data_IF_550154996949
#
_entry.id   IF_550154996949
#
_cell.length_a   1.000
_cell.length_b   1.000
_cell.length_c   1.000
_cell.angle_alpha   90.00
_cell.angle_beta   90.00
_cell.angle_gamma   90.00
#
_symmetry.space_group_name_H-M   'P 1'
#
loop_
_entity.id
_entity.type
_entity.pdbx_description
1 polymer ?
#
# COMPACT_ATOMS: atom_id res chain seq x y z
N UNK A 1 5.82 9.17 26.85
CA UNK A 1 5.79 8.89 25.06
C UNK A 1 4.33 8.43 24.53
N UNK A 2 4.16 7.33 24.79
CA UNK A 2 2.70 6.98 24.16
C UNK A 2 1.82 8.43 23.60
N UNK A 3 1.66 8.43 25.43
CA UNK A 3 0.32 9.89 25.34
C UNK A 3 0.77 10.70 24.03
N UNK A 4 2.04 11.40 23.56
CA UNK A 4 2.51 12.30 23.25
C UNK A 4 2.31 11.89 21.98
N UNK A 5 2.45 10.86 21.06
CA UNK A 5 2.24 10.34 19.60
C UNK A 5 0.66 10.27 19.25
N UNK A 6 0.08 9.72 20.08
CA UNK A 6 -1.64 9.69 19.94
C UNK A 6 -2.24 11.02 19.99
N UNK A 7 -1.20 12.10 20.68
CA UNK A 7 -2.27 13.04 19.81
C UNK A 7 -1.62 13.71 19.00
N UNK A 8 -0.42 13.63 18.60
CA UNK A 8 0.05 14.22 17.31
C UNK A 8 -0.86 13.52 16.46
N UNK A 9 -0.75 12.42 16.14
CA UNK A 9 -1.62 11.49 15.27
C UNK A 9 -3.41 11.84 15.56
N UNK A 10 -4.11 12.19 16.51
CA UNK A 10 -5.12 12.73 16.60
C UNK A 10 -5.44 14.08 15.85
N UNK A 11 -4.32 14.73 15.94
CA UNK A 11 -4.58 15.98 15.78
C UNK A 11 -4.46 15.96 14.14
N UNK A 12 -3.45 14.82 14.02
CA UNK A 12 -2.77 14.68 12.10
C UNK A 12 -4.47 14.50 11.47
N UNK A 13 -5.18 13.25 12.12
CA UNK A 13 -6.19 12.74 11.39
C UNK A 13 -7.42 14.02 11.66
N UNK A 14 -7.00 14.74 12.42
CA UNK A 14 -8.45 15.64 12.45
C UNK A 14 -7.83 16.61 11.76
N UNK A 15 -7.27 17.11 11.08
CA UNK A 15 -6.51 18.01 10.23
C UNK A 15 -6.83 17.26 8.80
N UNK A 16 -7.08 16.26 8.23
CA UNK A 16 -7.08 15.56 7.69
C UNK A 16 -8.53 15.37 7.03
N UNK A 17 -9.41 15.66 8.43
CA UNK A 17 -10.75 15.16 8.16
C UNK A 17 -11.47 16.55 8.05
N UNK A 18 -10.84 17.59 8.33
CA UNK A 18 -11.58 19.24 8.38
C UNK A 18 -11.51 19.68 7.01
N UNK A 19 -9.88 19.14 6.52
CA UNK A 19 -9.71 19.26 4.94
C UNK A 19 -10.63 18.97 4.25
N UNK A 20 -11.06 17.73 4.37
CA UNK A 20 -11.32 16.89 3.31
C UNK A 20 -13.13 16.98 3.09
N UNK A 21 -13.71 17.13 4.19
CA UNK A 21 -15.11 17.89 4.79
C UNK A 21 -15.08 19.22 3.87
N UNK A 22 -14.21 19.98 4.60
CA UNK A 22 -14.37 20.92 3.55
C UNK A 22 -14.48 21.50 2.57
N UNK A 23 -14.11 20.47 1.59
CA UNK A 23 -13.60 20.52 0.04
C UNK A 23 -15.15 20.77 -0.60
N UNK A 24 -15.90 19.64 -0.21
CA UNK A 24 -17.58 20.30 -1.04
C UNK A 24 -18.01 21.62 -0.98
N UNK A 25 -17.99 22.05 0.41
CA UNK A 25 -18.18 23.74 0.26
C UNK A 25 -17.52 25.13 -0.38
N UNK A 26 -16.52 24.43 -1.00
CA UNK A 26 -15.43 25.33 -1.42
C UNK A 26 -15.36 24.71 -3.15
N UNK A 27 -15.82 23.65 -3.42
CA UNK A 27 -15.53 23.56 -4.81
C UNK A 27 -16.84 22.84 -5.15
N UNK A 28 -16.76 22.78 -6.82
CA UNK A 28 -18.31 22.38 -7.52
C UNK A 28 -18.51 20.81 -7.28
N UNK A 29 -19.48 20.48 -7.29
CA UNK A 29 -20.11 18.92 -7.31
C UNK A 29 -19.14 18.21 -8.12
N UNK A 30 -18.91 18.41 -9.57
CA UNK A 30 -17.73 17.62 -10.57
C UNK A 30 -16.82 17.50 -9.53
N UNK A 31 -15.56 18.52 -9.09
CA UNK A 31 -14.64 18.53 -8.35
C UNK A 31 -14.64 17.77 -7.58
N UNK A 32 -15.64 17.80 -6.55
CA UNK A 32 -15.92 16.78 -5.20
C UNK A 32 -16.25 15.18 -6.06
N UNK A 33 -16.81 14.81 -6.46
CA UNK A 33 -16.54 13.70 -7.36
C UNK A 33 -15.74 13.16 -7.41
N UNK A 34 -14.22 13.82 -8.68
CA UNK A 34 -13.53 13.66 -8.84
C UNK A 34 -12.94 13.49 -8.08
N UNK A 35 -12.52 14.15 -6.78
CA UNK A 35 -11.73 14.00 -6.00
C UNK A 35 -12.28 13.14 -5.13
N UNK A 36 -13.65 12.84 -5.08
CA UNK A 36 -13.86 11.63 -4.23
C UNK A 36 -13.51 10.09 -5.28
N UNK A 37 -13.19 9.73 -6.61
CA UNK A 37 -12.53 8.16 -7.46
C UNK A 37 -10.75 8.85 -6.64
N UNK A 38 -10.58 9.62 -6.59
CA UNK A 38 -8.68 9.77 -6.21
C UNK A 38 -8.24 9.62 -5.02
N UNK A 39 -9.43 9.71 -3.57
CA UNK A 39 -9.67 9.43 -2.36
C UNK A 39 -9.65 7.69 -2.86
N UNK A 40 -10.25 7.21 -3.48
CA UNK A 40 -10.80 6.01 -3.14
C UNK A 40 -9.51 4.55 -3.89
N UNK A 41 -9.18 5.81 -4.76
CA UNK A 41 -7.32 4.72 -5.33
C UNK A 41 -6.23 5.50 -4.22
N UNK A 42 -6.44 6.36 -3.52
CA UNK A 42 -5.75 6.98 -2.20
C UNK A 42 -6.10 5.75 -1.13
N UNK A 43 -7.12 5.07 -0.67
CA UNK A 43 -6.78 4.10 -0.14
C UNK A 43 -6.61 2.83 -0.22
N UNK A 44 -6.23 2.57 -1.75
CA UNK A 44 -6.01 1.37 -2.22
C UNK A 44 -4.25 1.54 -2.36
N UNK A 45 -3.73 3.18 -2.70
CA UNK A 45 -2.42 3.07 -2.24
C UNK A 45 -1.86 3.34 -0.77
N UNK A 46 -2.81 3.18 -0.14
CA UNK A 46 -1.97 2.87 1.76
C UNK A 46 -2.27 1.46 2.10
N UNK A 47 -2.76 0.90 1.38
CA UNK A 47 -2.80 -0.56 0.93
C UNK A 47 -1.27 -1.45 0.19
N UNK A 48 -0.98 -0.49 -0.98
CA UNK A 48 0.11 -0.78 -1.64
C UNK A 48 1.47 -0.46 -0.38
N UNK A 49 0.98 0.87 0.60
CA UNK A 49 2.51 1.11 0.93
C UNK A 49 2.63 0.33 2.21
N UNK A 50 1.57 -0.22 2.86
CA UNK A 50 1.50 -1.25 3.87
C UNK A 50 2.67 -2.54 3.10
N UNK A 51 2.28 -3.16 2.15
CA UNK A 51 2.77 -4.05 1.72
C UNK A 51 4.17 -3.99 1.50
N UNK A 52 4.52 -2.72 0.72
CA UNK A 52 5.81 -2.23 -0.03
C UNK A 52 6.50 -1.49 1.14
N UNK A 53 6.09 -0.77 1.98
CA UNK A 53 7.00 0.47 2.91
C UNK A 53 7.08 -0.62 4.22
N UNK A 54 6.24 -1.67 4.61
CA UNK A 54 6.33 -2.62 5.74
C UNK A 54 7.25 -3.40 5.22
N UNK A 55 6.65 -4.50 4.61
CA UNK A 55 7.05 -6.09 4.54
C UNK A 55 8.43 -5.50 2.88
N UNK A 56 8.17 -5.08 2.36
CA UNK A 56 9.92 -4.66 1.59
C UNK A 56 9.02 -5.43 -0.12
N UNK A 57 7.86 -6.31 0.06
CA UNK A 57 7.57 -6.30 -1.16
C UNK A 57 6.88 -5.90 -2.15
N UNK A 58 7.03 -5.06 -3.33
CA UNK A 58 5.78 -4.25 -4.11
C UNK A 58 4.66 -5.04 -4.62
N UNK A 59 3.59 -5.04 -4.52
CA UNK A 59 2.43 -5.35 -5.07
C UNK A 59 2.25 -4.79 -6.29
N UNK A 60 2.29 -5.63 -7.11
CA UNK A 60 1.66 -4.93 -9.29
C UNK A 60 0.56 -5.42 -9.21
N UNK A 61 -0.59 -6.04 -8.24
CA UNK A 61 -1.64 -6.53 -8.03
C UNK A 61 -2.68 -5.88 -7.46
N UNK A 62 -2.43 -4.71 -7.50
CA UNK A 62 -3.35 -4.25 -6.29
C UNK A 62 -4.99 -4.15 -7.20
N UNK A 63 -5.39 -3.45 -7.94
CA UNK A 63 -5.77 -3.57 -9.07
C UNK A 63 -7.10 -4.23 -8.89
N UNK A 64 -6.68 -5.50 -9.12
CA UNK A 64 -7.18 -7.07 -8.94
C UNK A 64 -7.71 -7.06 -7.70
N UNK A 65 -7.92 -6.31 -7.00
CA UNK A 65 -8.76 -6.88 -5.27
C UNK A 65 -9.49 -5.68 -5.44
N UNK A 66 -8.83 -4.86 -5.96
CA UNK A 66 -9.67 -3.21 -6.04
C UNK A 66 -11.10 -3.61 -6.98
N UNK A 67 -10.57 -4.20 -8.26
CA UNK A 67 -11.64 -4.48 -9.26
C UNK A 67 -12.94 -5.30 -8.92
N UNK A 68 -12.08 -6.32 -8.24
CA UNK A 68 -12.95 -7.73 -7.84
C UNK A 68 -13.88 -7.58 -6.85
N UNK A 69 -13.60 -6.30 -5.76
CA UNK A 69 -14.56 -5.74 -5.31
C UNK A 69 -15.61 -4.69 -5.68
N UNK A 70 -15.41 -3.92 -6.55
CA UNK A 70 -16.03 -3.43 -7.41
C UNK A 70 -16.79 -4.25 -8.31
N UNK A 71 -16.60 -5.47 -8.74
CA UNK A 71 -17.27 -6.04 -9.21
C UNK A 71 -18.67 -6.80 -8.82
N UNK A 72 -18.04 -7.62 -7.55
CA UNK A 72 -18.79 -8.07 -6.75
C UNK A 72 -20.04 -6.88 -5.91
N UNK A 73 -19.48 -6.06 -5.68
CA UNK A 73 -20.17 -4.91 -5.24
C UNK A 73 -21.49 -4.40 -6.43
N UNK A 74 -20.83 -4.07 -7.52
CA UNK A 74 -21.76 -3.84 -8.74
C UNK A 74 -23.00 -4.84 -9.01
N UNK A 75 -22.29 -6.22 -9.00
CA UNK A 75 -23.49 -7.64 -8.98
C UNK A 75 -24.46 -7.90 -7.70
N UNK A 76 -23.72 -7.58 -6.54
CA UNK A 76 -24.85 -7.16 -5.78
C UNK A 76 -25.91 -6.26 -5.33
N UNK A 77 -25.75 -5.13 -6.01
CA UNK A 77 -26.74 -3.61 -6.43
C UNK A 77 -27.28 -3.59 -7.14
N UNK A 78 -27.42 -4.32 -8.35
CA UNK A 78 -28.02 -5.05 -9.30
C UNK A 78 -28.95 -5.78 -8.97
N UNK A 79 -29.24 -7.02 -8.05
CA UNK A 79 -30.20 -7.38 -7.50
C UNK A 79 -30.49 -7.04 -6.23
N UNK A 80 -30.13 -6.60 -5.48
CA UNK A 80 -30.49 -5.41 -4.20
C UNK A 80 -31.91 -5.15 -4.94
N UNK A 81 -32.33 -4.79 -5.70
CA UNK A 81 -32.96 -4.09 -6.13
C UNK A 81 -34.56 -4.71 -6.25
N UNK A 82 -34.28 -5.91 -6.79
CA UNK A 82 -35.31 -7.02 -6.29
C UNK A 82 -35.57 -7.38 -5.38
N UNK A 83 -34.05 -7.86 -4.19
CA UNK A 83 -34.31 -8.35 -2.52
C UNK A 83 -33.25 -7.53 -2.27
N UNK A 84 -33.72 -6.57 -1.21
CA UNK A 84 -33.05 -5.95 -0.04
C UNK A 84 -32.34 -6.47 0.93
N UNK A 85 -32.50 -8.03 0.77
CA UNK A 85 -31.66 -9.03 1.88
C UNK A 85 -30.21 -8.90 1.25
N UNK A 86 -29.93 -9.02 -0.09
CA UNK A 86 -28.90 -8.65 -0.70
C UNK A 86 -27.56 -7.93 -0.03
N UNK A 87 -28.23 -6.30 -0.08
CA UNK A 87 -27.74 -5.55 0.74
C UNK A 87 -27.05 -6.24 2.18
N UNK A 88 -27.31 -7.23 2.68
CA UNK A 88 -26.59 -7.97 4.18
C UNK A 88 -25.22 -8.40 3.57
N UNK A 89 -25.10 -8.86 2.19
CA UNK A 89 -24.05 -9.42 1.53
C UNK A 89 -22.96 -8.48 0.95
N UNK A 90 -22.99 -7.17 0.68
CA UNK A 90 -22.02 -6.37 0.57
C UNK A 90 -20.44 -6.64 1.13
N UNK A 91 -20.62 -6.99 2.57
CA UNK A 91 -19.44 -7.16 3.00
C UNK A 91 -18.61 -8.04 2.24
N UNK A 92 -19.00 -9.05 1.44
CA UNK A 92 -18.57 -10.06 0.42
C UNK A 92 -17.62 -8.92 -0.33
N UNK A 93 -17.90 -8.07 -0.99
CA UNK A 93 -17.01 -7.00 -2.29
C UNK A 93 -15.92 -6.50 -0.95
N UNK A 94 -15.31 -6.78 0.38
CA UNK A 94 -14.65 -6.73 0.78
C UNK A 94 -13.39 -8.31 1.67
N UNK A 95 -14.93 -9.18 1.61
CA UNK A 95 -13.83 -10.66 2.37
C UNK A 95 -13.40 -10.64 1.12
N UNK A 96 -14.38 -10.83 -0.28
CA UNK A 96 -13.91 -12.17 -1.29
C UNK A 96 -12.43 -11.59 -2.02
N UNK A 97 -12.20 -10.26 -2.10
CA UNK A 97 -10.45 -10.01 -2.17
C UNK A 97 -9.99 -10.45 -1.19
N UNK A 98 -9.90 -9.85 -0.08
CA UNK A 98 -9.36 -10.49 0.98
C UNK A 98 -8.81 -11.78 0.92
N UNK A 99 -9.93 -12.38 1.07
CA UNK A 99 -9.38 -13.71 1.60
C UNK A 99 -8.68 -14.60 0.28
N UNK A 100 -9.02 -14.39 -0.81
CA UNK A 100 -8.05 -14.08 -2.40
C UNK A 100 -6.77 -14.01 -2.14
N UNK A 101 -6.75 -12.68 -1.63
CA UNK A 101 -5.03 -12.05 -1.66
C UNK A 101 -4.71 -13.25 -0.43
N UNK A 102 -5.20 -13.39 0.50
CA UNK A 102 -4.78 -14.55 1.96
C UNK A 102 -4.88 -15.41 1.40
N UNK A 103 -4.93 -16.43 0.00
CA UNK A 103 -5.01 -17.91 0.12
C UNK A 103 -3.49 -17.71 -1.18
N UNK A 104 -3.59 -16.70 -2.14
CA UNK A 104 -2.63 -16.67 -3.19
C UNK A 104 -0.98 -16.14 -2.17
N UNK A 105 -0.88 -15.19 -1.27
CA UNK A 105 0.11 -15.21 -0.63
C UNK A 105 0.26 -16.06 0.08
N UNK A 106 -0.03 -16.93 0.85
CA UNK A 106 -0.12 -18.13 1.62
C UNK A 106 1.01 -19.49 0.91
N UNK A 107 0.17 -19.69 -0.62
CA UNK A 107 0.54 -20.29 -1.68
C UNK A 107 1.96 -20.09 -2.37
N UNK A 108 1.96 -18.46 -2.45
CA UNK A 108 3.54 -17.90 -3.07
C UNK A 108 4.25 -17.53 -1.42
N UNK A 109 4.06 -17.88 -0.68
CA UNK A 109 5.10 -17.66 0.55
C UNK A 109 5.38 -18.99 0.90
N UNK A 110 4.82 -20.14 1.20
CA UNK A 110 4.81 -21.30 1.61
C UNK A 110 6.08 -22.04 1.12
N UNK A 111 6.44 -21.56 0.23
CA UNK A 111 7.95 -21.74 -0.27
C UNK A 111 8.56 -20.82 0.13
N UNK A 112 9.77 -21.47 1.11
CA UNK A 112 11.10 -20.46 1.70
C UNK A 112 12.10 -19.56 1.58
N UNK A 113 11.60 -19.63 -0.22
CA UNK A 113 12.57 -18.87 -0.93
C UNK A 113 12.04 -17.61 -1.67
N UNK A 114 10.95 -16.82 -1.79
CA UNK A 114 10.34 -16.31 -2.60
C UNK A 114 10.56 -15.10 -2.46
N UNK A 115 12.06 -14.42 -3.28
CA UNK A 115 12.30 -12.85 -3.21
C UNK A 115 11.27 -12.38 -3.97
N UNK A 116 11.57 -10.76 -3.72
CA UNK A 116 10.54 -9.38 -3.85
C UNK A 116 10.30 -9.43 -5.01
N UNK A 117 11.04 -9.62 -6.31
CA UNK A 117 10.75 -9.09 -7.66
C UNK A 117 9.75 -10.33 -7.88
N UNK A 118 9.75 -12.08 -7.61
CA UNK A 118 9.05 -12.72 -7.56
C UNK A 118 7.84 -12.62 -7.13
N UNK A 119 7.90 -12.35 -6.14
CA UNK A 119 6.36 -11.74 -5.83
C UNK A 119 5.32 -10.32 -6.45
N UNK A 120 6.49 -9.49 -6.80
CA UNK A 120 5.93 -8.66 -8.00
C UNK A 120 4.97 -9.56 -9.49
N UNK A 121 6.14 -9.89 -9.77
CA UNK A 121 5.72 -10.69 -11.52
C UNK A 121 4.46 -11.72 -11.13
N UNK A 122 4.19 -12.71 -9.71
CA UNK A 122 3.14 -13.18 -9.78
C UNK A 122 1.91 -12.42 -9.41
N UNK A 123 2.15 -11.27 -8.64
CA UNK A 123 0.70 -10.32 -8.29
C UNK A 123 0.64 -9.79 -9.59
N UNK A 124 1.36 -9.38 -10.69
CA UNK A 124 1.20 -8.80 -11.68
C UNK A 124 0.51 -10.57 -12.92
N UNK A 125 0.78 -11.20 -13.28
CA UNK A 125 0.52 -11.88 -13.98
C UNK A 125 -0.77 -12.80 -13.41
N UNK A 126 -1.29 -12.21 -12.09
CA UNK A 126 -2.39 -12.42 -11.22
C UNK A 126 -3.83 -11.67 -12.08
N UNK A 127 -3.17 -10.07 -11.97
CA UNK A 127 -3.69 -8.88 -12.49
C UNK A 127 -4.10 -9.33 -13.54
N UNK A 128 -3.36 -9.50 -14.76
CA UNK A 128 -3.32 -9.39 -16.24
C UNK A 128 -4.47 -10.65 -16.30
N UNK A 129 -4.36 -11.84 -15.56
CA UNK A 129 -5.11 -13.11 -15.87
C UNK A 129 -6.73 -12.55 -14.98
N UNK A 130 -7.05 -11.56 -14.19
CA UNK A 130 -8.40 -11.38 -13.72
C UNK A 130 -8.78 -10.65 -15.00
N UNK A 131 -8.01 -9.65 -15.14
CA UNK A 131 -8.22 -8.60 -16.42
C UNK A 131 -9.14 -9.28 -17.54
N UNK A 132 -8.10 -10.49 -17.83
CA UNK A 132 -8.77 -11.50 -19.26
C UNK A 132 -9.96 -11.95 -19.01
N UNK A 133 -9.93 -12.67 -17.60
CA UNK A 133 -11.03 -13.66 -17.52
C UNK A 133 -12.46 -12.34 -17.23
N UNK A 134 -12.05 -11.06 -16.43
CA UNK A 134 -13.31 -10.38 -16.58
C UNK A 134 -13.62 -10.08 -18.08
N UNK A 135 -12.57 -9.58 -19.32
CA UNK A 135 -13.56 -9.83 -20.65
C UNK A 135 -13.91 -10.52 -20.95
N UNK A 136 -13.53 -12.21 -20.61
CA UNK A 136 -14.02 -13.37 -21.28
C UNK A 136 -15.62 -13.73 -20.32
N UNK A 137 -15.87 -13.91 -19.46
CA UNK A 137 -17.61 -14.25 -18.92
C UNK A 137 -18.11 -13.03 -18.75
N UNK A 138 -18.88 -12.81 -20.36
CA UNK A 138 -19.43 -11.57 -20.51
C UNK A 138 -21.03 -11.35 -19.69
N UNK A 139 -21.13 -12.94 -19.33
CA UNK A 139 -22.38 -12.83 -18.49
C UNK A 139 -22.65 -12.34 -17.07
N UNK A 140 -21.56 -12.39 -16.53
CA UNK A 140 -21.19 -11.86 -15.03
C UNK A 140 -20.43 -10.23 -15.20
N UNK A 141 -19.50 -10.16 -15.92
CA UNK A 141 -19.09 -9.02 -16.19
C UNK A 141 -19.08 -7.71 -17.00
N UNK A 142 -20.12 -8.27 -18.01
CA UNK A 142 -20.72 -7.86 -19.35
C UNK A 142 -19.17 -7.55 -20.06
N UNK A 143 -18.11 -7.75 -20.16
CA UNK A 143 -17.14 -8.32 -20.94
C UNK A 143 -16.26 -6.96 -21.09
N UNK A 144 -15.72 -7.16 -21.87
CA UNK A 144 -15.69 -5.44 -22.54
C UNK A 144 -16.03 -4.48 -22.02
N UNK A 145 -17.13 -4.22 -22.48
CA UNK A 145 -18.29 -2.72 -22.03
C UNK A 145 -18.27 -2.88 -19.93
N UNK A 146 -18.09 -4.01 -19.89
CA UNK A 146 -18.04 -3.40 -18.10
C UNK A 146 -19.60 -3.54 -17.67
N UNK A 147 -19.36 -3.86 -16.21
CA UNK A 147 -20.93 -4.17 -15.49
C UNK A 147 -21.44 -2.53 -15.82
N UNK A 148 -22.68 -2.57 -16.55
CA UNK A 148 -23.15 -1.36 -16.40
C UNK A 148 -24.40 -1.01 -15.51
N UNK A 149 -25.21 0.36 -15.25
CA UNK A 149 -26.66 0.29 -14.87
C UNK A 149 -26.13 -0.04 -13.33
N UNK A 150 -25.03 0.21 -12.07
CA UNK A 150 -24.84 -0.15 -11.03
C UNK A 150 -26.01 0.84 -10.57
N UNK A 151 -26.75 0.55 -9.58
CA UNK A 151 -27.59 1.55 -8.67
C UNK A 151 -26.85 2.22 -8.03
N UNK A 152 -27.32 3.56 -7.41
CA UNK A 152 -27.07 4.14 -6.10
C UNK A 152 -27.18 3.56 -5.11
N UNK A 153 -25.91 3.68 -3.56
CA UNK A 153 -26.47 2.88 -2.95
C UNK A 153 -27.49 3.90 -2.33
N UNK A 154 -28.78 3.41 -1.78
CA UNK A 154 -30.04 3.75 -1.22
C UNK A 154 -30.17 5.15 -1.75
N UNK A 155 -30.82 6.14 -1.01
CA UNK A 155 -30.83 7.49 -1.28
C UNK A 155 -29.56 8.16 -1.34
N UNK A 156 -28.56 8.16 -1.86
CA UNK A 156 -27.09 8.74 -1.61
C UNK A 156 -26.67 9.22 -3.12
N UNK A 157 -26.51 10.41 -3.40
CA UNK A 157 -26.53 10.78 -3.52
C UNK A 157 -25.17 10.66 -4.43
N UNK A 158 -24.66 10.54 -5.99
CA UNK A 158 -23.69 9.95 -6.60
C UNK A 158 -22.68 11.39 -6.18
N UNK A 159 -23.23 12.71 -6.41
CA UNK A 159 -22.55 13.34 -6.86
C UNK A 159 -21.70 14.63 -5.12
N UNK A 160 -22.83 14.40 -4.24
CA UNK A 160 -22.67 15.00 -2.96
C UNK A 160 -22.21 13.92 -1.45
N UNK A 161 -23.22 12.87 -1.44
CA UNK A 161 -23.51 12.41 -0.28
C UNK A 161 -22.64 11.61 -0.81
N UNK A 162 -22.34 11.03 -1.61
CA UNK A 162 -21.42 9.57 -1.92
C UNK A 162 -20.00 10.01 -1.45
N UNK A 163 -19.99 11.35 -1.51
CA UNK A 163 -18.28 11.80 -0.74
C UNK A 163 -18.25 11.44 0.38
N UNK A 164 -18.92 12.04 1.13
CA UNK A 164 -18.96 11.97 2.67
C UNK A 164 -18.75 10.09 3.00
N UNK A 165 -19.09 9.51 2.44
CA UNK A 165 -18.94 8.34 2.49
C UNK A 165 -17.60 7.68 2.48
N UNK A 166 -17.00 8.24 1.17
CA UNK A 166 -15.59 8.12 0.74
C UNK A 166 -14.35 8.57 1.51
N UNK A 167 -14.98 10.16 1.99
CA UNK A 167 -14.14 10.61 3.39
C UNK A 167 -14.35 9.95 4.39
N UNK A 168 -15.30 8.99 4.99
CA UNK A 168 -15.28 7.87 5.86
C UNK A 168 -14.81 7.16 5.83
N UNK A 169 -14.24 6.92 4.95
CA UNK A 169 -13.45 4.91 4.25
C UNK A 169 -11.95 6.01 4.51
N UNK A 170 -11.51 6.89 3.84
CA UNK A 170 -10.33 7.40 3.59
C UNK A 170 -9.73 7.52 5.21
N UNK A 171 -10.46 8.09 5.85
CA UNK A 171 -9.73 8.69 7.63
C UNK A 171 -10.21 6.94 8.27
N UNK A 172 -10.94 6.37 8.08
CA UNK A 172 -10.97 4.67 8.59
C UNK A 172 -9.64 4.11 8.44
N UNK A 173 -9.29 3.88 7.09
CA UNK A 173 -8.56 3.27 6.19
C UNK A 173 -6.46 3.98 6.89
N UNK A 174 -6.95 5.16 7.21
CA UNK A 174 -5.58 6.20 7.88
C UNK A 174 -5.22 5.67 9.32
N UNK A 175 -6.88 5.91 9.89
CA UNK A 175 -6.39 5.63 11.33
C UNK A 175 -6.02 4.27 11.79
N UNK A 176 -6.95 3.14 10.80
CA UNK A 176 -6.69 1.93 11.12
C UNK A 176 -5.06 1.50 10.66
N UNK A 177 -4.72 1.74 9.29
CA UNK A 177 -3.45 1.95 9.55
C UNK A 177 -1.95 2.53 10.01
N UNK A 178 -2.26 3.73 10.87
CA UNK A 178 -1.20 4.20 11.74
C UNK A 178 -1.52 3.94 13.29
N UNK A 179 -2.56 3.06 13.32
CA UNK A 179 -2.69 2.38 14.84
C UNK A 179 -2.31 1.30 14.63
N UNK A 180 -2.18 0.87 13.73
CA UNK A 180 -1.30 -0.30 12.89
C UNK A 180 0.04 -0.43 13.08
N UNK A 181 0.54 0.53 12.36
CA UNK A 181 1.99 0.70 12.51
C UNK A 181 2.80 0.51 14.04
N UNK A 182 1.62 1.23 14.81
CA UNK A 182 2.45 1.45 16.50
C UNK A 182 1.47 -0.08 17.29
N UNK A 183 1.58 -0.75 16.68
CA UNK A 183 1.23 -2.38 17.46
C UNK A 183 2.36 -3.18 16.59
N UNK A 184 2.70 -4.01 18.01
CA UNK A 184 3.39 -5.13 17.62
C UNK A 184 3.61 -5.80 16.27
N UNK A 185 2.64 -5.65 15.65
CA UNK A 185 2.58 -6.74 14.28
C UNK A 185 2.89 -5.80 13.52
N UNK A 186 2.99 -4.37 13.84
CA UNK A 186 3.75 -3.04 12.62
C UNK A 186 5.18 -3.13 12.80
N UNK A 187 5.46 -3.44 13.68
CA UNK A 187 6.71 -3.61 14.36
C UNK A 187 7.25 -5.10 13.45
N UNK A 188 6.69 -6.20 13.40
CA UNK A 188 7.18 -7.50 13.69
C UNK A 188 6.95 -7.48 11.52
N UNK A 189 6.08 -6.47 10.72
CA UNK A 189 6.35 -6.49 9.49
C UNK A 189 7.53 -5.53 9.37
N UNK A 190 7.87 -4.81 9.64
CA UNK A 190 9.00 -3.59 9.59
C UNK A 190 10.66 -4.67 9.74
N UNK A 191 10.60 -5.85 10.82
CA UNK A 191 11.09 -6.39 10.83
C UNK A 191 11.38 -7.75 9.89
N UNK A 192 10.73 -8.11 9.29
CA UNK A 192 10.15 -8.72 8.19
C UNK A 192 11.40 -8.08 7.12
N UNK A 193 10.72 -6.95 6.82
CA UNK A 193 11.61 -6.27 5.47
C UNK A 193 13.48 -5.78 5.73
N UNK A 194 13.50 -6.38 7.13
CA UNK A 194 15.13 -5.84 7.28
C UNK A 194 15.54 -7.11 7.46
N UNK A 195 14.97 -8.30 8.03
CA UNK A 195 15.72 -9.45 7.85
C UNK A 195 14.77 -10.98 8.48
N UNK A 196 14.00 -11.41 7.00
CA UNK A 196 13.36 -11.98 7.61
C UNK A 196 13.84 -13.58 8.24
N UNK A 197 15.05 -14.43 7.76
CA UNK A 197 15.84 -15.16 8.43
C UNK A 197 15.69 -15.27 9.89
N UNK A 198 15.87 -13.62 10.82
CA UNK A 198 16.06 -13.95 11.82
C UNK A 198 15.10 -14.23 12.26
N UNK A 199 13.44 -13.69 12.27
CA UNK A 199 12.52 -13.76 12.63
C UNK A 199 11.92 -15.20 12.62
N UNK A 200 12.34 -15.59 11.22
CA UNK A 200 12.25 -17.25 11.38
C UNK A 200 13.09 -18.45 12.81
N UNK A 201 14.24 -17.91 13.25
CA UNK A 201 15.10 -18.23 14.63
C UNK A 201 14.06 -17.64 15.82
N UNK A 202 13.81 -16.74 15.79
CA UNK A 202 12.72 -16.67 16.64
C UNK A 202 11.36 -17.13 17.05
N UNK A 203 11.03 -17.82 15.83
CA UNK A 203 9.89 -18.74 15.87
C UNK A 203 9.05 -18.29 15.32
N UNK A 204 9.05 -17.06 14.75
CA UNK A 204 7.48 -16.23 14.18
C UNK A 204 7.57 -17.03 12.72
N UNK A 205 6.05 -17.28 12.76
CA UNK A 205 5.57 -17.74 11.20
C UNK A 205 5.59 -16.50 10.55
N UNK A 206 6.36 -16.13 9.58
CA UNK A 206 6.58 -14.71 9.03
C UNK A 206 5.89 -15.17 7.42
N UNK A 207 5.55 -16.47 7.50
CA UNK A 207 4.26 -16.39 5.75
C UNK A 207 3.10 -16.03 6.35
N UNK A 208 2.61 -16.73 7.33
CA UNK A 208 1.07 -15.83 7.58
C UNK A 208 1.07 -14.65 8.03
N UNK A 209 2.26 -14.12 8.44
CA UNK A 209 2.26 -12.33 8.90
C UNK A 209 2.42 -11.57 7.65
N UNK A 210 2.94 -12.02 6.29
CA UNK A 210 3.35 -11.51 5.29
C UNK A 210 1.78 -11.94 4.38
N UNK A 211 1.18 -13.18 4.74
CA UNK A 211 -0.32 -12.95 4.13
C UNK A 211 -1.44 -12.49 4.75
N UNK A 212 -1.13 -12.30 6.06
CA UNK A 212 -1.99 -11.88 6.66
C UNK A 212 -1.91 -9.31 6.59
N UNK A 213 -0.61 -8.72 5.89
CA UNK A 213 -0.41 -8.15 5.76
C UNK A 213 -0.95 -7.95 4.35
N UNK A 214 -0.97 -9.00 3.38
CA UNK A 214 -1.74 -8.63 2.02
C UNK A 214 -2.80 -8.54 1.66
N UNK A 215 -3.92 -9.55 2.71
CA UNK A 215 -5.09 -9.65 2.88
C UNK A 215 -5.46 -8.85 3.41
N UNK A 216 -4.67 -7.87 4.39
CA UNK A 216 -5.38 -6.58 4.88
C UNK A 216 -5.47 -5.38 3.83
N UNK A 217 -4.40 -5.29 2.70
CA UNK A 217 -4.16 -4.94 1.63
C UNK A 217 -5.45 -5.15 1.05
N UNK A 218 -5.45 -5.84 0.47
CA UNK A 218 -6.55 -6.18 -0.03
C UNK A 218 -8.13 -6.23 0.09
N UNK A 219 -8.41 -6.05 1.21
CA UNK A 219 -9.55 -5.92 1.91
C UNK A 219 -9.83 -4.11 2.06
N UNK A 220 -8.86 -3.40 2.29
CA UNK A 220 -8.82 -1.87 2.12
C UNK A 220 -9.11 -1.25 0.26
N UNK A 221 -8.46 -2.31 -0.79
CA UNK A 221 -8.54 -2.49 -1.89
C UNK A 221 -10.04 -2.51 -2.25
N UNK A 222 -10.94 -3.63 -2.10
CA UNK A 222 -11.89 -4.20 -1.88
C UNK A 222 -13.27 -2.97 -1.47
N UNK A 223 -12.64 -2.60 -0.21
CA UNK A 223 -13.80 -1.69 0.32
C UNK A 223 -13.98 -0.46 -0.35
N UNK A 224 -12.42 0.18 -0.94
CA UNK A 224 -12.20 1.53 -1.85
C UNK A 224 -12.88 0.81 -3.30
N UNK A 225 -13.10 -0.70 -4.01
CA UNK A 225 -13.66 -0.53 -4.71
C UNK A 225 -15.29 -0.98 -4.83
N UNK A 226 -15.82 -1.21 -3.39
CA UNK A 226 -16.78 -1.22 -3.39
C UNK A 226 -17.74 0.22 -3.61
N UNK A 227 -17.10 1.40 -2.77
CA UNK A 227 -17.78 2.70 -3.68
C UNK A 227 -17.25 2.78 -4.54
N UNK A 228 -16.37 2.55 -5.07
CA UNK A 228 -15.98 3.15 -6.24
C UNK A 228 -17.46 2.44 -7.66
N UNK A 229 -17.53 1.11 -7.21
CA UNK A 229 -18.88 0.90 -8.19
C UNK A 229 -20.15 1.69 -7.71
N UNK A 230 -20.50 1.97 -7.09
CA UNK A 230 -21.34 2.75 -6.64
C UNK A 230 -21.62 4.09 -6.78
N UNK A 231 -20.30 4.46 -6.67
CA UNK A 231 -19.97 6.13 -7.20
C UNK A 231 -20.10 6.60 -8.59
N UNK A 232 -19.61 5.18 -9.49
CA UNK A 232 -19.42 5.65 -10.71
C UNK A 232 -20.88 5.05 -11.42
N UNK A 233 -21.26 3.93 -11.48
CA UNK A 233 -22.54 3.25 -11.97
C UNK A 233 -21.73 2.55 -12.84
N UNK A 234 -20.77 2.02 -13.04
CA UNK A 234 -19.87 1.22 -13.98
C UNK A 234 -18.39 0.68 -13.37
N UNK A 235 -18.43 -0.38 -13.31
CA UNK A 235 -17.50 -1.68 -13.66
C UNK A 235 -17.11 -1.73 -14.71
N UNK A 236 -15.61 -1.54 -15.56
CA UNK A 236 -15.03 -1.92 -16.57
C UNK A 236 -13.64 -3.22 -16.42
N UNK A 237 -13.27 -3.96 -17.38
CA UNK A 237 -11.92 -5.00 -16.88
C UNK A 237 -10.84 -3.52 -16.59
N UNK A 238 -10.98 -2.59 -17.36
CA UNK A 238 -9.28 -1.87 -16.97
C UNK A 238 -9.44 -1.40 -15.48
N UNK A 239 -10.17 -1.71 -14.60
CA UNK A 239 -10.11 -1.95 -13.07
C UNK A 239 -9.66 -2.68 -12.88
N UNK A 240 -9.54 -3.96 -12.85
CA UNK A 240 -8.41 -4.92 -12.80
C UNK A 240 -7.41 -4.54 -13.62
N UNK A 241 -7.16 -3.87 -14.54
CA UNK A 241 -5.93 -4.00 -15.48
C UNK A 241 -4.43 -3.63 -14.47
N UNK A 242 -3.44 -3.81 -15.78
CA UNK A 242 -2.04 -3.58 -14.72
C UNK A 242 -2.39 -1.95 -15.23
N UNK A 243 -2.29 -1.53 -16.11
CA UNK A 243 -2.49 -0.13 -15.60
C UNK A 243 -2.62 0.76 -14.88
N UNK A 244 -3.84 0.29 -13.73
CA UNK A 244 -4.46 0.84 -12.55
C UNK A 244 -3.23 0.70 -11.69
N UNK A 245 -2.74 -0.92 -11.45
CA UNK A 245 -2.12 -1.19 -10.55
C UNK A 245 -0.86 -0.25 -11.14
N UNK A 246 -0.20 0.15 -11.88
CA UNK A 246 1.40 0.48 -12.04
C UNK A 246 0.95 1.76 -11.87
N UNK A 247 -0.15 2.95 -11.93
CA UNK A 247 -0.63 4.24 -11.51
C UNK A 247 -0.28 3.95 -10.23
N UNK A 248 -1.09 3.18 -9.13
CA UNK A 248 -0.92 2.89 -7.67
C UNK A 248 0.17 2.97 -7.45
N UNK A 249 1.02 1.90 -8.10
CA UNK A 249 2.71 2.00 -7.50
C UNK A 249 3.19 3.26 -7.63
N UNK A 250 3.35 3.77 -8.58
CA UNK A 250 4.12 5.29 -9.05
C UNK A 250 2.93 6.36 -7.99
N UNK A 251 1.52 6.67 -7.56
CA UNK A 251 1.19 7.33 -6.57
C UNK A 251 2.02 7.40 -4.94
N UNK A 252 1.76 5.70 -5.04
CA UNK A 252 2.52 5.33 -3.65
C UNK A 252 3.96 5.94 -3.63
N UNK A 253 5.15 5.64 -4.44
CA UNK A 253 6.25 5.83 -4.94
C UNK A 253 6.19 7.27 -4.99
N UNK A 254 5.60 8.04 -5.43
CA UNK A 254 6.03 9.54 -5.54
C UNK A 254 5.04 10.20 -4.34
N UNK A 255 4.04 10.07 -3.46
CA UNK A 255 3.50 10.32 -2.44
C UNK A 255 4.28 10.26 -0.63
N UNK A 256 5.38 8.40 -0.79
CA UNK A 256 5.60 8.50 0.35
C UNK A 256 5.34 7.02 0.88
N UNK A 257 6.57 5.61 0.47
CA UNK A 257 6.25 4.52 0.79
C UNK A 257 6.18 3.88 2.27
N UNK A 258 6.14 4.80 2.76
CA UNK A 258 6.53 4.64 4.38
C UNK A 258 5.33 4.96 5.32
N UNK A 259 4.26 5.80 4.97
CA UNK A 259 3.22 6.18 5.94
C UNK A 259 1.80 6.16 4.77
N UNK A 260 0.61 5.70 5.78
CA UNK A 260 -0.56 5.85 5.08
C UNK A 260 -0.95 7.34 4.49
N UNK A 261 -0.45 8.59 4.80
CA UNK A 261 -0.25 9.80 4.74
C UNK A 261 0.02 10.27 3.50
N UNK A 262 1.55 9.41 3.39
CA UNK A 262 2.22 10.00 1.87
C UNK A 262 1.66 9.34 0.73
N UNK A 263 1.12 7.97 0.65
CA UNK A 263 0.34 7.18 -0.31
C UNK A 263 -0.97 7.86 -0.63
N UNK A 264 -1.57 8.81 0.25
CA UNK A 264 -2.63 9.51 0.08
C UNK A 264 -2.36 10.18 -1.00
N UNK A 265 -1.76 11.27 -0.12
CA UNK A 265 -1.49 12.80 -0.55
C UNK A 265 -0.74 12.34 -2.08
N UNK A 266 -0.25 10.88 -2.58
CA UNK A 266 0.81 10.82 -3.81
C UNK A 266 -0.57 10.43 -4.57
N UNK A 267 -2.00 9.71 -4.35
CA UNK A 267 -2.57 9.55 -5.25
C UNK A 267 -3.68 10.54 -5.37
N UNK A 268 -4.17 11.23 -4.58
CA UNK A 268 -4.68 12.53 -4.67
C UNK A 268 -4.17 13.89 -5.84
N UNK A 269 -2.99 14.10 -5.70
CA UNK A 269 -2.01 15.27 -5.83
C UNK A 269 -1.37 14.63 -7.20
N UNK A 270 -1.18 13.59 -7.42
CA UNK A 270 -1.18 13.23 -8.94
C UNK A 270 -2.09 12.80 -9.73
N UNK A 271 -3.02 12.24 -9.30
CA UNK A 271 -4.09 11.90 -9.58
C UNK A 271 -4.86 13.09 -10.34
N UNK A 272 -5.44 14.27 -9.54
CA UNK A 272 -5.43 15.42 -9.96
C UNK A 272 -5.09 16.34 -10.74
N UNK A 273 -3.94 15.76 -10.62
CA UNK A 273 -2.40 17.04 -11.61
C UNK A 273 -2.82 16.40 -12.76
N UNK A 274 -2.42 14.74 -12.95
CA UNK A 274 -2.79 13.72 -14.34
C UNK A 274 -3.79 14.55 -14.71
N UNK A 275 -5.31 14.56 -14.01
CA UNK A 275 -6.67 14.94 -14.79
C UNK A 275 -6.61 16.29 -15.56
N UNK A 276 -6.24 16.61 -14.82
CA UNK A 276 -6.22 18.50 -15.46
C UNK A 276 -5.08 18.61 -16.72
N UNK A 277 -3.78 17.83 -16.53
CA UNK A 277 -3.06 17.85 -17.39
C UNK A 277 -3.63 16.81 -18.86
N UNK A 278 -4.57 16.30 -18.56
CA UNK A 278 -5.10 15.20 -19.34
C UNK A 278 -6.11 16.05 -20.27
N UNK A 279 -6.78 17.29 -19.72
CA UNK A 279 -7.11 18.04 -20.51
C UNK A 279 -6.34 19.38 -21.29
N UNK A 280 -5.16 19.79 -21.44
CA UNK A 280 -4.39 20.59 -21.85
C UNK A 280 -3.88 19.29 -22.57
N UNK A 281 -2.59 18.70 -22.28
CA UNK A 281 -1.89 18.33 -23.52
C UNK A 281 -2.23 16.67 -23.22
N UNK A 282 -2.05 16.12 -24.95
CA UNK A 282 -2.06 14.80 -25.16
C UNK A 282 -0.88 13.95 -24.70
N UNK A 283 0.01 14.26 -24.97
CA UNK A 283 0.82 13.40 -23.80
C UNK A 283 1.26 13.86 -22.46
N UNK A 284 0.45 13.86 -21.42
CA UNK A 284 0.29 14.41 -20.16
C UNK A 284 0.82 13.13 -19.65
N UNK A 285 1.10 11.70 -20.27
CA UNK A 285 1.56 10.65 -19.58
C UNK A 285 3.62 10.66 -19.19
N UNK A 286 3.63 11.21 -20.25
CA UNK A 286 5.14 11.40 -20.49
C UNK A 286 5.66 12.31 -19.25
N UNK A 287 4.81 13.73 -19.19
CA UNK A 287 4.88 14.32 -17.99
C UNK A 287 5.02 13.94 -16.36
N UNK A 288 4.26 12.61 -16.33
CA UNK A 288 3.49 12.10 -15.01
C UNK A 288 5.43 10.91 -14.68
N UNK A 289 5.16 10.16 -16.15
CA UNK A 289 6.53 9.49 -15.95
C UNK A 289 8.04 10.33 -15.92
N UNK A 290 8.15 11.51 -16.50
CA UNK A 290 9.10 12.14 -16.22
C UNK A 290 9.22 12.49 -14.78
N UNK A 291 8.05 13.06 -13.97
CA UNK A 291 7.58 13.48 -12.30
C UNK A 291 8.07 12.58 -11.48
N UNK A 292 7.83 11.12 -12.03
CA UNK A 292 8.02 10.26 -11.21
C UNK A 292 8.98 9.49 -11.09
N UNK A 293 10.35 9.64 -12.48
CA UNK A 293 11.48 9.34 -12.61
C UNK A 293 12.55 10.70 -11.43
N UNK A 294 11.88 11.68 -11.43
CA UNK A 294 12.66 12.89 -11.01
C UNK A 294 12.20 12.34 -9.65
N UNK A 295 11.38 12.33 -9.27
CA UNK A 295 10.73 11.71 -7.62
C UNK A 295 11.95 10.76 -7.17
N UNK A 296 11.59 9.82 -7.64
CA UNK A 296 12.62 8.55 -7.40
C UNK A 296 14.15 9.10 -7.47
N UNK A 297 14.61 9.70 -8.28
CA UNK A 297 16.07 9.62 -7.88
C UNK A 297 16.49 10.83 -7.40
N UNK A 298 15.55 11.85 -6.96
CA UNK A 298 15.90 13.08 -6.36
C UNK A 298 15.35 12.94 -4.44
N UNK A 299 13.67 12.30 -4.37
CA UNK A 299 13.16 11.89 -3.28
C UNK A 299 12.77 11.02 -2.87
N UNK A 300 14.27 9.44 -3.08
CA UNK A 300 13.49 8.44 -2.44
C UNK A 300 12.77 8.00 -1.35
N UNK A 301 12.33 9.66 -0.33
CA UNK A 301 11.72 9.20 0.85
C UNK A 301 10.15 9.37 0.31
N UNK A 302 9.78 9.80 -1.25
CA UNK A 302 8.31 10.62 -1.48
C UNK A 302 8.41 12.14 -0.97
N UNK A 303 7.40 12.73 -1.69
CA UNK A 303 6.63 14.24 -1.26
C UNK A 303 6.38 14.27 0.41
N UNK A 304 6.20 13.31 0.69
CA UNK A 304 5.64 13.09 2.18
C UNK A 304 6.75 13.46 3.58
N UNK A 305 8.28 13.16 2.77
CA UNK A 305 9.31 13.52 3.28
C UNK A 305 9.83 14.24 3.23
N UNK A 306 9.64 15.49 2.43
CA UNK A 306 9.84 16.78 1.52
C UNK A 306 9.35 17.85 2.46
N UNK A 307 7.45 17.37 3.17
CA UNK A 307 6.94 18.26 3.78
C UNK A 307 7.03 18.00 4.85
N UNK A 308 7.30 17.02 5.64
CA UNK A 308 8.10 17.18 7.29
C UNK A 308 9.18 17.74 7.26
N UNK A 309 9.99 17.58 5.84
CA UNK A 309 11.46 18.42 6.19
C UNK A 309 11.56 19.93 5.98
N UNK A 310 10.52 20.22 5.51
CA UNK A 310 9.95 21.94 5.30
C UNK A 310 8.94 22.62 6.51
N UNK A 311 8.43 21.56 7.21
CA UNK A 311 7.78 21.78 8.62
C UNK A 311 8.57 21.75 9.37
N UNK A 312 9.67 20.87 9.35
CA UNK A 312 10.54 20.72 10.70
C UNK A 312 11.50 22.27 10.21
N UNK A 313 12.08 22.40 9.49
CA UNK A 313 13.04 23.64 8.82
C UNK A 313 12.02 24.80 9.01
N UNK A 314 10.92 24.58 9.01
CA UNK A 314 10.16 26.12 9.65
C UNK A 314 10.14 26.34 11.01
N UNK A 315 9.83 24.82 12.06
CA UNK A 315 9.69 24.70 13.10
C UNK A 315 10.65 24.51 13.97
N UNK A 316 12.12 24.83 13.32
CA UNK A 316 13.33 24.72 13.79
C UNK A 316 13.37 25.14 15.64
N UNK A 317 12.51 26.02 15.64
CA UNK A 317 12.50 26.91 17.34
C UNK A 317 12.43 25.86 18.27
N UNK A 318 11.90 24.76 17.96
CA UNK A 318 10.85 24.20 18.97
C UNK A 318 11.91 22.23 18.90
N UNK A 319 13.18 22.06 19.44
CA UNK A 319 14.00 20.78 19.54
C UNK A 319 13.33 19.66 19.98
N UNK A 320 12.41 19.24 19.49
CA UNK A 320 12.19 17.98 19.40
C UNK A 320 12.34 17.28 17.86
N UNK A 321 13.48 16.30 17.86
CA UNK A 321 13.71 15.70 16.95
C UNK A 321 12.21 14.45 17.28
N UNK A 322 11.57 14.80 16.15
CA UNK A 322 10.99 13.40 15.48
C UNK A 322 11.53 12.28 14.58
N UNK A 323 11.66 11.11 15.48
CA UNK A 323 12.37 9.97 14.86
C UNK A 323 11.73 9.84 13.36
N UNK A 324 12.51 10.45 12.12
CA UNK A 324 12.51 10.24 10.93
C UNK A 324 12.72 9.03 10.87
N UNK A 325 12.12 7.98 10.89
CA UNK A 325 12.16 6.37 10.40
C UNK A 325 13.27 6.59 9.15
N UNK A 326 14.39 6.85 9.27
CA UNK A 326 15.96 6.47 8.67
C UNK A 326 15.77 5.04 7.78
N UNK A 327 15.31 5.57 6.22
CA UNK A 327 15.76 4.59 5.56
C UNK A 327 17.27 4.12 6.14
N UNK A 328 17.47 2.59 6.31
CA UNK A 328 18.60 1.74 6.77
C UNK A 328 19.87 2.49 5.87
N UNK A 329 20.94 3.19 6.75
CA UNK A 329 21.83 3.77 5.73
C UNK A 329 22.65 2.59 5.52
N UNK A 330 22.58 2.78 3.94
CA UNK A 330 23.70 1.87 3.27
C UNK A 330 24.91 1.41 4.72
N UNK A 331 24.45 0.11 5.10
CA UNK A 331 25.86 0.18 6.11
C UNK A 331 27.18 0.40 5.18
N UNK A 332 27.96 1.44 5.48
CA UNK A 332 29.34 1.72 5.42
C UNK A 332 29.89 0.29 5.56
N UNK A 333 30.40 0.00 4.74
CA UNK A 333 30.95 -1.54 5.09
C UNK A 333 31.82 -1.42 6.23
N UNK A 334 31.44 -2.67 7.05
CA UNK A 334 31.86 -2.66 8.51
C UNK A 334 33.45 -3.01 8.65
N UNK A 335 33.58 -1.50 9.13
CA UNK A 335 34.96 -1.03 9.63
C UNK A 335 34.72 -2.11 10.95
N UNK A 336 35.46 -3.13 10.80
CA UNK A 336 35.89 -3.19 12.27
C UNK A 336 36.16 -2.40 13.14
N UNK A 337 35.21 -2.46 14.60
CA UNK A 337 35.74 -1.75 15.58
C UNK A 337 37.10 -1.85 15.83
N UNK A 338 37.67 -0.40 16.30
CA UNK A 338 39.46 -0.47 16.49
C UNK A 338 39.39 -1.44 17.64
N UNK A 339 39.72 -2.30 16.48
CA UNK A 339 40.81 -3.49 17.70
C UNK A 339 41.61 -2.73 19.01
N UNK A 340 40.64 -2.36 20.14
CA UNK A 340 41.52 -2.43 21.59
C UNK A 340 42.82 -2.71 21.97
N UNK A 341 43.80 -2.04 21.74
CA UNK A 341 44.96 -3.12 22.04
C UNK A 341 44.60 -3.14 23.61
N UNK A 342 44.69 -4.25 24.02
CA UNK A 342 44.79 -4.36 25.42
C UNK A 342 46.60 -4.31 25.44
N UNK A 343 46.74 -3.37 26.02
CA UNK A 343 48.27 -3.52 26.47
C UNK A 343 49.39 -4.60 26.57
N UNK A 344 50.09 -4.51 25.51
CA UNK A 344 50.92 -6.13 26.36
C UNK A 344 51.27 -6.57 25.27
N UNK A 345 52.59 -6.32 24.97
CA UNK A 345 53.36 -6.83 23.44
C UNK A 345 52.65 -7.00 21.98
N UNK A 346 53.22 -6.56 21.08
CA UNK A 346 53.82 -6.06 19.98
C UNK A 346 54.29 -7.44 19.08
N UNK A 347 52.78 -8.63 19.07
CA UNK A 347 53.29 -9.98 18.64
C UNK A 347 51.88 -9.72 17.60
N UNK A 348 52.12 -10.19 16.20
CA UNK A 348 50.71 -10.49 15.29
C UNK A 348 50.13 -11.38 16.08
N UNK A 349 48.49 -10.79 16.16
CA UNK A 349 47.78 -11.60 16.85
C UNK A 349 47.40 -12.76 15.43
N UNK A 350 47.34 -13.57 15.77
CA UNK A 350 47.60 -15.03 15.17
C UNK A 350 46.11 -15.69 15.71
N UNK A 351 44.77 -15.48 15.42
CA UNK A 351 43.61 -16.21 15.52
C UNK A 351 44.37 -17.93 15.44
N UNK A 352 43.85 -18.63 16.33
CA UNK A 352 44.99 -19.92 16.19
C UNK A 352 43.51 -20.86 16.36
N UNK A 353 42.72 -22.06 15.83
CA UNK A 353 42.02 -22.51 15.93
C UNK A 353 42.39 -24.11 16.00
N UNK A 354 42.02 -24.52 17.16
CA UNK A 354 42.77 -26.35 17.58
C UNK A 354 41.42 -26.82 17.32
N UNK A 355 40.93 -27.91 16.63
CA UNK A 355 40.56 -28.85 16.49
C UNK A 355 38.86 -28.13 16.53
N UNK A 356 38.50 -26.98 15.49
CA UNK A 356 37.87 -26.88 14.24
C UNK A 356 37.04 -27.67 13.32
N UNK A 357 36.21 -28.92 13.21
CA UNK A 357 35.64 -28.96 12.45
C UNK A 357 34.68 -28.23 11.86
N UNK A 358 34.62 -27.95 10.07
CA UNK A 358 32.91 -27.24 9.92
C UNK A 358 32.42 -28.28 8.93
N UNK A 359 31.82 -28.91 9.32
CA UNK A 359 30.74 -30.04 8.21
C UNK A 359 29.69 -28.85 7.45
N UNK A 360 29.38 -29.03 6.30
CA UNK A 360 27.89 -28.71 5.38
C UNK A 360 27.70 -29.65 4.32
N UNK A 361 26.26 -30.19 4.38
CA UNK A 361 26.01 -31.49 3.60
C UNK A 361 26.92 -32.68 3.87
N UNK A 362 27.22 -33.40 4.62
CA UNK A 362 28.05 -34.18 4.80
C UNK A 362 29.47 -34.04 4.40
N UNK A 363 29.93 -33.17 3.80
CA UNK A 363 31.41 -32.74 3.35
C UNK A 363 32.16 -31.82 4.14
N UNK A 364 33.15 -32.53 4.97
CA UNK A 364 34.30 -31.78 6.09
C UNK A 364 34.90 -30.60 4.90
N UNK A 365 34.59 -28.75 5.58
CA UNK A 365 35.54 -28.08 4.86
C UNK A 365 36.78 -27.89 5.43
N UNK A 366 36.77 -28.29 6.72
CA UNK A 366 37.97 -28.03 7.51
C UNK A 366 37.90 -29.36 8.65
N UNK A 367 39.18 -29.85 9.00
CA UNK A 367 39.70 -30.67 9.72
C UNK A 367 40.99 -30.36 10.13
N UNK A 368 40.68 -29.75 11.89
CA UNK A 368 41.67 -29.30 11.93
C UNK A 368 42.83 -30.36 12.58
#
# INVERSE_FOLDING_TARGET
MAYFQTAKQAASLLTLALCLVAVPFVTNDFRAYQLGTYLLYGVVAQGVALVWGRLGFLPLGQALFFGLGAYVAGLLLIHAQDNALLYLLLPLSILVPALLAYLVARLVFAGQYVSGPDFSLITLALTMLGAQLANQFTGLTGGFNGLANIPQLGDLDRYSSMYFLIVALVLFSTALLSWLYQTPLGTLWLAISQNENRLQFFGFATDKLKAGAFALSAALAGSAGFLYAAQQGLVTPQAIGFQLSAELVIWTAVGGRFGPYGALLGAVGIGLLSSDLREIWVHWEVLVALLFIAVVLYFPGGMAHLLLNAYQFINRRSGTHVPVYAVAPKTPGLRAPPVQSCGGDSGPVHLRFDNVSVQRNEVSILNG
#
